data_IF_324795036120
#
_entry.id   IF_324795036120
#
_cell.length_a   1.000
_cell.length_b   1.000
_cell.length_c   1.000
_cell.angle_alpha   90.00
_cell.angle_beta   90.00
_cell.angle_gamma   90.00
#
_symmetry.space_group_name_H-M   'P 1'
#
loop_
_entity.id
_entity.type
_entity.pdbx_description
1 polymer ?
#
# COMPACT_ATOMS: atom_id res chain seq x y z
N UNK A 1 11.33 55.67 25.55
CA UNK A 1 10.49 54.06 26.48
C UNK A 1 9.25 53.71 25.49
N UNK A 2 9.30 52.87 24.24
CA UNK A 2 8.47 52.86 23.35
C UNK A 2 8.23 51.09 23.50
N UNK A 3 6.86 51.30 24.28
CA UNK A 3 6.24 49.74 24.45
C UNK A 3 6.14 49.16 23.26
N UNK A 4 6.59 47.84 22.84
CA UNK A 4 6.25 46.88 21.82
C UNK A 4 4.91 46.54 21.90
N UNK A 5 3.84 46.57 20.93
CA UNK A 5 2.81 46.33 20.82
C UNK A 5 2.94 44.50 20.60
N UNK A 6 2.36 43.88 21.87
CA UNK A 6 2.20 42.40 21.08
C UNK A 6 1.06 42.25 20.02
N UNK A 7 2.03 41.73 19.48
CA UNK A 7 1.31 41.27 17.86
C UNK A 7 0.15 39.98 18.16
N UNK A 8 -1.21 39.53 18.39
CA UNK A 8 -1.99 38.46 18.72
C UNK A 8 -0.83 37.64 17.13
N UNK A 9 -1.02 36.57 17.61
CA UNK A 9 -0.10 35.31 17.10
C UNK A 9 -2.11 34.56 16.29
N UNK A 10 -1.76 33.81 15.60
CA UNK A 10 -3.17 33.23 15.12
C UNK A 10 -2.92 32.23 16.10
N UNK A 11 -4.06 31.40 15.98
CA UNK A 11 -4.24 30.32 17.45
C UNK A 11 -3.24 29.59 17.24
N UNK A 12 -3.56 28.82 15.53
CA UNK A 12 -2.65 27.80 14.64
C UNK A 12 -1.25 27.78 14.98
N UNK A 13 -0.60 29.63 15.22
CA UNK A 13 0.58 29.32 15.46
C UNK A 13 1.50 29.31 16.56
N UNK A 14 2.83 28.06 16.55
CA UNK A 14 3.13 28.20 18.05
C UNK A 14 3.69 29.32 18.13
N UNK A 15 3.84 29.43 19.40
CA UNK A 15 3.66 30.66 20.31
C UNK A 15 5.97 30.67 19.62
N UNK A 16 7.13 31.72 20.17
CA UNK A 16 8.35 32.05 19.55
C UNK A 16 8.87 30.80 20.17
N UNK A 17 8.91 30.31 21.39
CA UNK A 17 9.09 29.64 22.81
C UNK A 17 9.11 28.00 21.78
N UNK A 18 8.41 27.86 21.51
CA UNK A 18 7.95 26.73 21.44
C UNK A 18 7.86 26.17 19.87
N UNK A 19 8.09 27.19 19.01
CA UNK A 19 8.80 27.21 17.46
C UNK A 19 10.09 25.77 17.17
N UNK A 20 9.56 24.85 16.22
CA UNK A 20 10.92 23.89 16.04
C UNK A 20 11.64 24.67 15.67
N UNK A 21 11.86 25.57 15.11
CA UNK A 21 12.87 26.29 14.61
C UNK A 21 14.24 27.14 15.76
N UNK A 22 13.37 27.03 16.78
CA UNK A 22 14.54 27.10 18.26
C UNK A 22 15.85 26.59 18.12
N UNK A 23 15.69 24.88 17.70
CA UNK A 23 16.38 23.78 17.95
C UNK A 23 16.65 22.98 16.03
N UNK A 24 16.28 23.63 15.92
CA UNK A 24 16.29 23.40 14.14
C UNK A 24 16.65 24.72 13.37
N UNK A 25 17.78 24.26 12.62
CA UNK A 25 18.46 25.70 11.67
C UNK A 25 17.36 25.38 10.25
N UNK A 26 16.41 26.60 10.84
CA UNK A 26 15.62 26.46 9.21
C UNK A 26 16.72 26.93 7.63
N UNK A 27 17.06 27.54 7.70
CA UNK A 27 18.00 28.07 6.46
C UNK A 27 18.32 26.26 6.17
N UNK A 28 19.01 25.65 7.16
CA UNK A 28 19.64 24.10 6.28
C UNK A 28 18.32 23.13 6.05
N UNK A 29 17.41 22.93 6.85
CA UNK A 29 16.01 22.41 6.91
C UNK A 29 15.50 22.54 5.15
N UNK A 30 15.39 23.71 4.84
CA UNK A 30 14.99 24.28 3.67
C UNK A 30 15.66 23.94 2.46
N UNK A 31 17.29 24.32 2.50
CA UNK A 31 18.27 23.33 1.49
C UNK A 31 18.10 22.05 1.52
N UNK A 32 18.33 21.36 2.43
CA UNK A 32 17.94 19.89 2.69
C UNK A 32 16.65 19.92 1.65
N UNK A 33 15.44 20.46 2.40
CA UNK A 33 14.22 19.96 1.29
C UNK A 33 13.97 20.23 -0.18
N UNK A 34 14.96 21.59 -0.57
CA UNK A 34 14.85 21.75 -1.98
C UNK A 34 16.10 20.95 -2.45
N UNK A 35 17.08 20.42 -2.00
CA UNK A 35 18.02 19.52 -2.36
C UNK A 35 17.55 17.98 -2.72
N UNK A 36 16.45 17.59 -1.99
CA UNK A 36 15.35 16.24 -2.10
C UNK A 36 14.79 16.56 -2.83
N UNK A 37 14.13 17.85 -3.23
CA UNK A 37 13.05 18.15 -4.30
C UNK A 37 13.57 18.18 -5.65
N UNK A 38 14.74 18.64 -5.88
CA UNK A 38 15.68 18.79 -6.94
C UNK A 38 16.24 17.34 -7.21
N UNK A 39 16.32 16.22 -6.03
CA UNK A 39 16.69 15.24 -7.10
C UNK A 39 15.68 14.32 -7.03
N UNK A 40 14.52 14.54 -7.84
CA UNK A 40 13.40 13.96 -8.35
C UNK A 40 13.69 12.56 -9.13
N UNK A 41 14.27 11.73 -8.95
CA UNK A 41 14.18 10.54 -9.29
C UNK A 41 12.83 9.61 -9.02
N UNK A 42 11.78 10.01 -9.37
CA UNK A 42 11.01 8.64 -9.43
C UNK A 42 11.78 7.67 -10.00
N UNK A 43 11.76 6.70 -9.18
CA UNK A 43 12.49 5.12 -9.75
C UNK A 43 11.45 4.67 -10.41
N UNK A 44 11.58 4.59 -11.63
CA UNK A 44 11.13 3.95 -12.78
C UNK A 44 10.80 2.64 -11.92
N UNK A 45 9.72 2.25 -12.49
CA UNK A 45 8.98 0.55 -12.01
C UNK A 45 10.10 -0.09 -12.22
N UNK A 46 10.67 -0.53 -11.05
CA UNK A 46 11.93 -1.63 -11.14
C UNK A 46 11.21 -2.84 -11.52
N UNK A 47 11.44 -3.81 -12.40
CA UNK A 47 10.87 -4.76 -12.91
C UNK A 47 12.10 -5.60 -12.26
N UNK A 48 11.96 -6.41 -11.23
CA UNK A 48 12.60 -7.14 -10.64
C UNK A 48 12.71 -8.37 -11.67
N UNK A 49 13.12 -9.41 -12.31
CA UNK A 49 13.93 -10.25 -12.94
C UNK A 49 13.38 -11.43 -12.75
N UNK A 50 12.57 -11.69 -13.77
CA UNK A 50 11.90 -13.28 -14.63
C UNK A 50 12.68 -14.63 -13.74
N UNK A 51 13.63 -14.34 -12.84
CA UNK A 51 14.56 -15.73 -12.32
C UNK A 51 14.00 -16.00 -10.79
N UNK A 52 12.80 -16.70 -10.82
CA UNK A 52 12.19 -17.19 -10.14
C UNK A 52 12.81 -18.73 -9.88
N UNK A 53 12.97 -19.24 -8.65
CA UNK A 53 14.04 -21.25 -8.59
C UNK A 53 12.17 -21.35 -8.91
N UNK A 54 12.43 -22.58 -10.54
CA UNK A 54 11.53 -22.97 -10.83
C UNK A 54 11.12 -24.42 -9.62
N UNK A 55 11.86 -24.44 -8.64
CA UNK A 55 11.78 -25.99 -8.04
C UNK A 55 10.45 -25.83 -6.76
N UNK A 56 9.78 -24.80 -6.93
CA UNK A 56 8.44 -24.40 -5.86
C UNK A 56 7.03 -24.67 -6.62
N UNK A 57 7.38 -25.62 -8.16
CA UNK A 57 6.08 -26.12 -8.71
C UNK A 57 6.10 -27.42 -7.83
N UNK A 58 5.95 -27.63 -7.05
CA UNK A 58 5.07 -29.15 -6.41
C UNK A 58 4.33 -29.11 -6.89
N UNK A 59 3.51 -30.37 -8.01
CA UNK A 59 2.88 -30.85 -8.52
C UNK A 59 1.33 -30.63 -7.75
N UNK A 60 1.52 -30.20 -6.59
CA UNK A 60 0.09 -29.73 -5.60
C UNK A 60 -0.12 -28.08 -5.65
N UNK A 61 0.62 -27.46 -5.87
CA UNK A 61 0.09 -26.05 -6.55
C UNK A 61 -0.77 -25.64 -7.69
N UNK A 62 -1.96 -25.37 -7.51
CA UNK A 62 -2.98 -25.27 -8.64
C UNK A 62 -2.88 -23.90 -9.37
N UNK A 63 -2.15 -23.02 -9.22
CA UNK A 63 -1.77 -21.64 -9.78
C UNK A 63 -0.64 -21.75 -10.49
N UNK A 64 -0.43 -21.37 -11.79
CA UNK A 64 1.03 -20.84 -12.24
C UNK A 64 1.28 -19.61 -11.64
N UNK A 65 2.37 -19.21 -11.36
CA UNK A 65 3.01 -18.07 -10.81
C UNK A 65 2.76 -16.80 -12.03
N UNK A 66 2.50 -16.87 -13.09
CA UNK A 66 1.73 -15.96 -14.27
C UNK A 66 0.85 -15.61 -13.60
N UNK A 67 -0.30 -16.51 -13.50
CA UNK A 67 -1.59 -16.22 -12.80
C UNK A 67 -1.68 -15.57 -10.97
N UNK A 68 -0.68 -15.86 -10.49
CA UNK A 68 -0.63 -15.63 -8.98
C UNK A 68 -0.10 -13.71 -9.09
N UNK A 69 1.31 -13.72 -10.29
CA UNK A 69 1.18 -12.54 -10.56
C UNK A 69 0.33 -11.50 -11.05
N UNK A 70 -0.46 -12.02 -12.43
CA UNK A 70 -1.12 -11.15 -12.44
C UNK A 70 -2.21 -10.80 -11.32
N UNK A 71 -2.88 -11.78 -10.88
CA UNK A 71 -3.81 -11.41 -9.78
C UNK A 71 -3.32 -10.58 -8.37
N UNK A 72 -2.18 -11.08 -7.80
CA UNK A 72 -1.45 -9.44 -7.05
C UNK A 72 -1.48 -8.45 -7.55
N UNK A 73 -0.99 -8.34 -8.88
CA UNK A 73 -0.85 -6.85 -9.61
C UNK A 73 -2.50 -6.32 -9.89
N UNK A 74 -3.60 -7.13 -9.98
CA UNK A 74 -4.59 -6.59 -10.54
C UNK A 74 -5.21 -6.03 -8.75
N UNK A 75 -5.13 -6.99 -7.99
CA UNK A 75 -5.60 -6.49 -6.50
C UNK A 75 -4.74 -5.53 -5.96
N UNK A 76 -3.73 -5.11 -6.32
CA UNK A 76 -2.76 -4.08 -5.34
C UNK A 76 -3.43 -2.65 -6.50
N UNK A 77 -3.47 -2.85 -7.56
CA UNK A 77 -4.12 -1.83 -8.74
C UNK A 77 -5.33 -1.35 -7.77
N UNK A 78 -6.49 -2.21 -7.91
CA UNK A 78 -8.24 -2.61 -7.47
C UNK A 78 -7.63 -1.67 -6.24
N UNK A 79 -6.97 -1.90 -4.92
CA UNK A 79 -6.12 -1.23 -3.72
C UNK A 79 -6.08 0.12 -3.77
N UNK A 80 -5.15 0.62 -4.59
CA UNK A 80 -4.74 2.11 -4.78
C UNK A 80 -5.68 2.39 -5.48
N UNK A 81 -7.09 2.27 -5.78
CA UNK A 81 -8.05 2.98 -6.90
C UNK A 81 -8.81 3.80 -6.38
N UNK A 82 -8.41 4.67 -5.33
CA UNK A 82 -9.07 5.73 -4.61
C UNK A 82 -8.67 7.37 -4.94
N UNK A 83 -9.27 8.29 -5.24
CA UNK A 83 -9.34 9.61 -6.16
C UNK A 83 -8.54 10.18 -5.50
N UNK A 84 -7.18 10.78 -6.10
CA UNK A 84 -6.72 12.11 -5.21
C UNK A 84 -5.88 12.15 -4.01
N UNK A 85 -5.10 10.27 -3.76
CA UNK A 85 -3.59 10.46 -3.51
C UNK A 85 -2.81 9.21 -3.91
N UNK A 86 -1.44 9.85 -4.14
CA UNK A 86 -0.29 8.71 -4.54
C UNK A 86 -0.53 7.42 -3.57
N UNK A 87 -1.47 6.94 -3.77
CA UNK A 87 -1.01 5.47 -2.99
C UNK A 87 -0.22 4.34 -2.94
N UNK A 88 0.75 3.70 -2.61
CA UNK A 88 1.25 2.54 -2.77
C UNK A 88 0.37 1.74 -2.13
N UNK A 89 0.13 0.57 -3.03
CA UNK A 89 0.34 -0.44 -2.27
C UNK A 89 0.41 -2.06 -2.82
N UNK A 90 0.63 -2.98 -2.15
CA UNK A 90 1.31 -4.16 -2.20
C UNK A 90 0.40 -5.68 -1.97
N UNK A 91 0.63 -6.60 -2.78
CA UNK A 91 -0.22 -7.53 -2.81
C UNK A 91 0.60 -9.06 -2.93
N UNK A 92 0.03 -9.80 -1.56
CA UNK A 92 0.84 -11.23 -1.57
C UNK A 92 -0.34 -12.22 -1.88
N UNK A 93 -0.28 -13.25 -2.71
CA UNK A 93 -1.24 -14.56 -2.87
C UNK A 93 -0.16 -15.36 -2.05
N UNK A 94 -0.90 -16.60 -1.11
CA UNK A 94 -0.52 -17.33 -0.81
C UNK A 94 -1.47 -18.27 -0.83
N UNK A 95 -1.23 -20.02 -1.10
CA UNK A 95 -1.86 -20.97 -0.55
C UNK A 95 -1.30 -21.59 0.78
N UNK A 96 -2.11 -21.62 1.68
CA UNK A 96 -2.12 -22.49 2.89
C UNK A 96 -2.21 -23.80 2.69
N UNK A 97 -0.96 -24.48 3.26
CA UNK A 97 -0.54 -25.53 3.57
C UNK A 97 -1.42 -26.89 3.65
N UNK A 98 -2.24 -26.49 5.00
CA UNK A 98 -3.29 -27.36 5.89
C UNK A 98 -4.73 -27.45 5.13
N UNK A 99 -4.83 -26.46 4.46
CA UNK A 99 -5.91 -26.53 3.22
C UNK A 99 -6.32 -25.98 2.10
N UNK A 100 -7.15 -26.45 1.40
CA UNK A 100 -6.78 -25.39 -0.13
C UNK A 100 -7.58 -24.52 0.18
N UNK A 101 -6.86 -23.29 0.44
CA UNK A 101 -7.30 -21.66 0.68
C UNK A 101 -6.30 -20.93 -0.01
N UNK A 102 -6.64 -20.12 -0.42
CA UNK A 102 -5.60 -19.04 -1.25
C UNK A 102 -6.12 -17.68 -0.05
N UNK A 103 -4.88 -17.22 0.60
CA UNK A 103 -5.04 -16.29 1.20
C UNK A 103 -3.97 -14.95 0.58
N UNK A 104 -4.90 -14.03 0.50
CA UNK A 104 -4.79 -12.22 -0.03
C UNK A 104 -4.66 -11.27 0.87
N UNK A 105 -3.28 -10.94 1.31
CA UNK A 105 -2.78 -10.00 2.15
C UNK A 105 -2.34 -8.67 1.20
N UNK A 106 -2.78 -7.95 1.69
CA UNK A 106 -2.81 -6.43 0.93
C UNK A 106 -2.18 -5.32 1.78
N UNK A 107 -1.20 -4.80 1.35
CA UNK A 107 -0.40 -3.56 2.28
C UNK A 107 -0.37 -2.40 1.72
N UNK A 108 -0.90 -0.83 2.14
CA UNK A 108 -0.56 0.07 1.96
C UNK A 108 -0.37 1.17 2.77
N UNK A 109 0.28 1.75 2.25
CA UNK A 109 1.24 3.48 3.00
C UNK A 109 0.21 4.10 3.56
N UNK A 110 -1.18 3.98 3.36
CA UNK A 110 -2.30 4.57 4.01
C UNK A 110 -3.20 3.96 4.52
N UNK A 111 -2.98 2.67 4.27
CA UNK A 111 -4.08 1.91 4.78
C UNK A 111 -5.16 1.70 3.20
N UNK A 112 -6.04 0.46 3.47
CA UNK A 112 -6.84 0.35 2.42
C UNK A 112 -7.99 1.63 2.71
N UNK A 113 -8.76 1.46 1.91
CA UNK A 113 -9.86 2.38 1.89
C UNK A 113 -11.26 1.21 2.29
N UNK A 114 -11.98 1.98 3.14
CA UNK A 114 -12.85 0.94 3.67
C UNK A 114 -13.91 0.70 2.63
N UNK A 115 -14.43 1.36 1.90
CA UNK A 115 -15.27 0.89 0.48
C UNK A 115 -14.14 0.22 0.11
N UNK A 116 -12.96 0.39 -0.68
CA UNK A 116 -12.25 -1.18 -1.44
C UNK A 116 -12.34 -2.07 -1.00
N UNK A 117 -12.09 -2.17 0.68
CA UNK A 117 -12.22 -3.34 1.74
C UNK A 117 -13.47 -4.37 1.90
N UNK A 118 -14.98 -3.43 1.60
CA UNK A 118 -15.91 -4.18 1.75
C UNK A 118 -16.32 -4.87 0.06
N UNK A 119 -15.62 -3.59 -0.80
CA UNK A 119 -15.78 -4.35 -2.04
C UNK A 119 -14.88 -5.19 -2.48
N UNK A 120 -13.79 -5.85 -1.82
CA UNK A 120 -13.51 -7.05 -2.01
C UNK A 120 -13.20 -7.81 -1.39
N UNK A 121 -13.87 -7.42 0.12
CA UNK A 121 -14.85 -8.47 0.94
C UNK A 121 -16.18 -9.84 0.05
N UNK A 122 -16.89 -8.46 -0.50
CA UNK A 122 -17.89 -8.65 -1.05
C UNK A 122 -17.53 -9.62 -2.26
N UNK A 123 -16.36 -9.49 -3.12
CA UNK A 123 -15.99 -10.27 -4.19
C UNK A 123 -15.68 -11.52 -3.48
N UNK A 124 -14.66 -11.47 -2.68
CA UNK A 124 -14.39 -13.18 -1.97
C UNK A 124 -15.09 -13.69 -1.45
N UNK A 125 -16.45 -13.09 -0.83
CA UNK A 125 -17.91 -13.70 -0.56
C UNK A 125 -18.26 -14.58 -1.92
N UNK A 126 -18.34 -13.68 -2.64
CA UNK A 126 -18.94 -14.26 -3.99
C UNK A 126 -18.14 -15.42 -4.84
N UNK A 127 -16.56 -15.67 -4.87
CA UNK A 127 -16.14 -16.48 -5.19
C UNK A 127 -15.63 -17.60 -4.07
N UNK A 128 -15.82 -17.51 -2.90
CA UNK A 128 -16.04 -18.70 -2.44
C UNK A 128 -17.50 -19.31 -2.30
N UNK A 129 -18.44 -18.79 -2.73
CA UNK A 129 -19.61 -19.49 -2.77
C UNK A 129 -19.31 -20.10 -4.01
N UNK A 130 -18.81 -19.63 -5.03
CA UNK A 130 -18.43 -20.69 -6.14
C UNK A 130 -17.75 -21.84 -5.96
N UNK A 131 -16.56 -21.64 -5.37
CA UNK A 131 -15.67 -22.68 -4.95
C UNK A 131 -16.11 -23.66 -4.10
N UNK A 132 -17.04 -23.26 -3.19
CA UNK A 132 -17.89 -24.63 -2.27
C UNK A 132 -19.11 -25.05 -3.41
N UNK A 133 -19.39 -24.48 -3.78
CA UNK A 133 -20.48 -24.94 -5.08
C UNK A 133 -19.96 -26.68 -6.18
N UNK A 134 -18.68 -26.35 -6.25
CA UNK A 134 -17.81 -26.63 -7.31
C UNK A 134 -17.15 -27.87 -6.32
N UNK A 135 -17.04 -28.33 -5.14
CA UNK A 135 -16.84 -29.52 -4.00
C UNK A 135 -17.41 -30.41 -4.14
N UNK A 136 -19.44 -29.85 -3.99
CA UNK A 136 -19.91 -30.64 -4.20
C UNK A 136 -20.22 -31.31 -5.40
N UNK A 137 -19.91 -30.61 -6.12
CA UNK A 137 -20.37 -31.93 -7.66
C UNK A 137 -19.20 -32.60 -7.96
N UNK A 138 -17.88 -32.69 -7.35
CA UNK A 138 -16.76 -33.71 -7.41
C UNK A 138 -17.16 -34.85 -6.91
N UNK A 139 -18.28 -34.67 -5.81
CA UNK A 139 -18.15 -36.08 -4.89
C UNK A 139 -19.70 -37.15 -5.16
N UNK A 140 -20.07 -37.21 -6.48
CA UNK A 140 -21.32 -37.59 -6.74
C UNK A 140 -20.87 -38.48 -8.04
#
# INVERSE_FOLDING_TARGET
METAKESVLDPDTATRDQSIWNDFNRESFERQTQAIYQKQHVAGCRSYAKTFPSSRYDKSYPLSFEVERSLADDFAFIAACQPKVEYVTAVTIELTKDEPSILVRLAANEGVSPDVQSSLNELFSVLKGHASRSTLSLTR
#
